data_IF_483573881184
#
_entry.id   IF_483573881184
#
_cell.length_a   1.000
_cell.length_b   1.000
_cell.length_c   1.000
_cell.angle_alpha   90.00
_cell.angle_beta   90.00
_cell.angle_gamma   90.00
#
_symmetry.space_group_name_H-M   'P 1'
#
loop_
_entity.id
_entity.type
_entity.pdbx_description
1 polymer ?
#
# COMPACT_ATOMS: atom_id res chain seq x y z
N UNK A 1 -5.79 -46.61 -28.45
CA UNK A 1 -5.89 -45.31 -28.28
C UNK A 1 -5.66 -45.26 -26.51
N UNK A 2 -4.14 -44.63 -26.14
CA UNK A 2 -3.76 -44.59 -24.63
C UNK A 2 -4.07 -43.30 -24.40
N UNK A 3 -5.01 -43.20 -23.40
CA UNK A 3 -4.96 -41.72 -22.86
C UNK A 3 -2.92 -41.59 -22.44
N UNK A 4 -2.95 -40.05 -22.70
CA UNK A 4 -1.56 -39.32 -22.45
C UNK A 4 -1.94 -39.81 -20.52
N UNK A 5 -0.31 -39.48 -20.19
CA UNK A 5 -0.42 -39.75 -18.13
C UNK A 5 -0.57 -38.57 -17.36
N UNK A 6 -1.80 -37.88 -16.69
CA UNK A 6 -1.92 -36.89 -15.91
C UNK A 6 -0.76 -36.39 -15.33
N UNK A 7 0.15 -34.99 -15.58
CA UNK A 7 1.57 -34.76 -14.55
C UNK A 7 0.89 -34.33 -13.31
N UNK A 8 1.66 -35.01 -12.39
CA UNK A 8 1.07 -34.45 -11.16
C UNK A 8 1.14 -32.71 -10.97
N UNK A 9 -0.01 -32.58 -10.33
CA UNK A 9 0.01 -31.08 -10.00
C UNK A 9 1.23 -30.79 -8.73
N UNK A 10 2.17 -30.02 -9.00
CA UNK A 10 3.47 -29.53 -8.36
C UNK A 10 2.42 -28.55 -7.75
N UNK A 11 2.67 -28.91 -6.26
CA UNK A 11 2.05 -28.30 -4.74
C UNK A 11 3.12 -27.42 -4.72
N UNK A 12 3.53 -26.04 -5.25
CA UNK A 12 4.17 -25.05 -4.77
C UNK A 12 4.95 -25.11 -3.70
N UNK A 13 6.36 -24.92 -2.99
CA UNK A 13 6.61 -25.14 -1.87
C UNK A 13 6.07 -23.70 -0.89
N UNK A 14 5.56 -23.67 0.40
CA UNK A 14 4.85 -22.74 1.05
C UNK A 14 6.45 -22.18 1.03
N UNK A 15 6.78 -20.98 0.63
CA UNK A 15 8.17 -21.02 0.84
C UNK A 15 8.31 -18.96 1.59
N UNK A 16 8.54 -19.37 2.66
CA UNK A 16 8.93 -17.80 3.35
C UNK A 16 9.44 -16.50 2.37
N UNK A 17 9.80 -17.03 1.12
CA UNK A 17 10.56 -15.62 0.38
C UNK A 17 9.22 -15.25 -0.26
N UNK A 18 7.64 -15.81 -0.23
CA UNK A 18 6.88 -15.33 -0.80
C UNK A 18 5.51 -14.98 0.21
N UNK A 19 6.09 -14.45 1.69
CA UNK A 19 5.62 -13.66 2.90
C UNK A 19 6.44 -12.57 2.75
N UNK A 20 7.73 -12.27 2.57
CA UNK A 20 8.41 -11.65 2.23
C UNK A 20 8.18 -10.39 1.08
N UNK A 21 8.13 -11.00 0.15
CA UNK A 21 7.27 -10.14 -1.24
C UNK A 21 5.73 -10.06 -0.67
N UNK A 22 5.04 -10.29 0.51
CA UNK A 22 3.60 -9.68 0.63
C UNK A 22 3.54 -8.29 0.81
N UNK A 23 2.68 -7.22 0.70
CA UNK A 23 2.78 -5.72 1.03
C UNK A 23 2.19 -5.58 2.32
N UNK A 24 1.51 -6.86 2.86
CA UNK A 24 1.33 -7.49 4.82
C UNK A 24 2.67 -7.42 5.36
N UNK A 25 3.51 -8.29 4.69
CA UNK A 25 5.19 -8.36 5.29
C UNK A 25 5.76 -7.02 5.23
N UNK A 26 5.92 -6.65 4.47
CA UNK A 26 6.82 -5.04 4.38
C UNK A 26 6.07 -4.09 5.19
N UNK A 27 4.79 -3.86 5.28
CA UNK A 27 4.12 -3.51 6.23
C UNK A 27 4.32 -3.71 7.88
N UNK A 28 4.19 -4.53 7.81
CA UNK A 28 4.63 -5.52 8.99
C UNK A 28 6.01 -4.84 9.80
N UNK A 29 6.98 -5.37 8.44
CA UNK A 29 8.41 -5.09 8.88
C UNK A 29 8.22 -3.87 9.36
N UNK A 30 7.87 -2.82 8.73
CA UNK A 30 7.69 -1.24 8.66
C UNK A 30 7.55 -0.81 10.15
N UNK A 31 6.60 -1.41 10.10
CA UNK A 31 5.64 -1.04 12.08
C UNK A 31 6.20 -1.60 12.84
N UNK A 32 6.76 -2.45 12.90
CA UNK A 32 7.74 -3.67 13.62
C UNK A 32 9.28 -2.66 13.57
N UNK A 33 10.03 -2.25 12.68
CA UNK A 33 10.99 -1.61 12.80
C UNK A 33 10.74 -0.34 13.35
N UNK A 34 9.37 0.74 13.09
CA UNK A 34 9.17 1.90 13.90
C UNK A 34 9.12 1.63 15.30
N UNK A 35 8.31 0.50 15.81
CA UNK A 35 8.09 0.76 17.13
C UNK A 35 9.76 0.34 18.17
N UNK A 36 10.23 -0.75 17.44
CA UNK A 36 11.75 -0.63 18.04
C UNK A 36 12.59 0.35 17.72
N UNK A 37 12.28 1.22 17.05
CA UNK A 37 13.14 2.17 16.92
C UNK A 37 12.85 3.55 17.81
N UNK A 38 11.38 3.33 18.33
CA UNK A 38 10.57 4.32 19.30
C UNK A 38 11.67 4.07 20.84
N UNK A 39 11.10 2.58 20.61
CA UNK A 39 11.56 1.88 21.99
C UNK A 39 13.12 2.47 22.26
N UNK A 40 14.27 1.97 21.59
CA UNK A 40 15.34 2.05 21.40
C UNK A 40 15.77 3.67 21.99
N UNK A 41 14.95 4.81 21.23
CA UNK A 41 15.05 6.09 21.74
C UNK A 41 14.65 6.87 23.00
N UNK A 42 13.59 5.64 23.62
CA UNK A 42 12.96 6.02 24.46
C UNK A 42 14.11 4.93 25.96
N UNK A 43 14.81 4.21 25.66
CA UNK A 43 15.77 2.98 26.66
C UNK A 43 16.66 3.72 26.81
N UNK A 44 17.59 4.26 26.23
CA UNK A 44 18.69 5.15 26.69
C UNK A 44 18.56 6.42 27.74
N UNK A 45 17.37 7.33 27.06
CA UNK A 45 17.38 8.30 28.47
C UNK A 45 16.64 7.55 29.76
N UNK A 46 15.83 6.56 29.72
CA UNK A 46 15.51 5.77 30.88
C UNK A 46 16.35 5.15 31.58
N UNK A 47 17.30 4.63 31.08
CA UNK A 47 18.60 4.40 31.81
C UNK A 47 19.64 5.14 32.55
N UNK A 48 19.46 6.05 32.05
CA UNK A 48 20.52 7.34 32.00
C UNK A 48 19.76 7.68 33.07
N UNK A 49 18.59 8.26 33.39
CA UNK A 49 18.18 8.56 34.70
C UNK A 49 17.44 7.71 35.58
N UNK A 50 18.07 6.23 35.76
CA UNK A 50 18.02 5.55 36.45
C UNK A 50 19.87 5.70 36.99
N UNK A 51 20.73 5.40 36.20
CA UNK A 51 21.87 6.24 36.82
C UNK A 51 21.70 7.22 37.59
N UNK A 52 21.24 8.58 37.27
CA UNK A 52 21.42 9.63 38.13
C UNK A 52 20.89 9.58 39.24
N UNK A 53 19.10 8.93 39.07
CA UNK A 53 18.54 9.12 40.09
C UNK A 53 19.64 8.47 41.25
N UNK A 54 20.07 6.87 41.47
CA UNK A 54 20.59 5.97 42.25
C UNK A 54 22.11 6.56 42.39
N UNK A 55 22.62 7.62 41.46
CA UNK A 55 23.38 8.29 42.45
C UNK A 55 23.34 9.30 43.28
N UNK A 56 22.16 10.15 42.92
CA UNK A 56 21.79 11.05 43.69
C UNK A 56 21.15 10.71 45.00
N UNK A 57 20.41 9.54 44.75
CA UNK A 57 19.84 8.95 46.49
C UNK A 57 21.16 8.88 47.48
N UNK A 58 22.20 8.10 46.49
CA UNK A 58 23.63 7.76 47.62
C UNK A 58 23.87 9.40 48.09
N UNK A 59 24.56 10.09 47.59
CA UNK A 59 24.54 11.63 47.28
C UNK A 59 23.71 12.01 48.63
N UNK A 60 22.08 11.94 48.67
CA UNK A 60 21.35 12.65 49.39
C UNK A 60 21.50 11.73 50.91
N UNK A 61 21.68 10.43 50.55
CA UNK A 61 22.02 10.16 51.89
C UNK A 61 23.32 10.40 52.70
N UNK A 62 24.05 10.47 51.65
CA UNK A 62 25.46 10.75 52.32
C UNK A 62 25.43 12.21 53.20
N UNK A 63 25.10 12.83 52.12
CA UNK A 63 24.62 14.86 53.11
C UNK A 63 24.10 14.34 54.41
N UNK A 64 22.67 13.63 54.13
CA UNK A 64 22.61 13.55 55.45
C UNK A 64 23.35 13.18 57.24
N UNK A 65 23.94 11.80 56.60
CA UNK A 65 25.58 11.92 57.28
C UNK A 65 26.10 12.66 57.63
N UNK A 66 26.62 13.25 56.54
CA UNK A 66 27.38 14.65 57.21
C UNK A 66 26.72 15.89 57.80
N UNK A 67 25.62 15.79 57.60
CA UNK A 67 24.90 16.66 58.34
C UNK A 67 24.75 16.63 59.71
N UNK A 68 24.56 14.89 59.98
CA UNK A 68 24.95 14.63 61.28
C UNK A 68 26.13 14.51 62.11
N UNK A 69 27.24 14.50 61.37
CA UNK A 69 28.55 14.63 61.95
C UNK A 69 28.54 16.31 62.27
N UNK A 70 28.47 16.82 61.50
CA UNK A 70 28.46 18.12 61.71
C UNK A 70 27.46 18.84 63.40
N UNK A 71 26.78 18.17 63.30
CA UNK A 71 25.82 18.31 64.72
C UNK A 71 26.46 17.70 66.14
N UNK A 72 27.55 16.64 65.62
CA UNK A 72 27.97 16.00 66.86
C UNK A 72 28.56 16.94 67.76
N UNK A 73 29.54 16.89 68.59
CA UNK A 73 30.14 17.34 69.51
C UNK A 73 31.74 17.24 68.89
N UNK A 74 32.69 18.39 69.18
CA UNK A 74 33.85 18.26 68.01
C UNK A 74 33.99 17.60 66.61
N UNK A 75 32.84 17.48 66.17
CA UNK A 75 33.14 16.83 64.82
C UNK A 75 33.05 15.33 64.68
N UNK A 76 33.66 14.72 65.95
CA UNK A 76 33.93 13.64 66.33
C UNK A 76 32.51 12.70 66.45
N UNK A 77 32.18 11.89 65.42
CA UNK A 77 31.57 10.46 65.81
C UNK A 77 32.49 9.10 66.40
N UNK A 78 32.07 8.14 67.15
CA UNK A 78 32.46 7.14 67.38
C UNK A 78 32.55 5.70 65.92
N UNK A 79 33.34 5.04 65.98
CA UNK A 79 33.96 4.68 65.24
C UNK A 79 32.49 3.54 64.81
N UNK A 80 31.93 3.28 65.23
CA UNK A 80 29.99 2.32 65.24
C UNK A 80 29.72 3.32 64.50
N UNK A 81 29.48 4.14 65.05
CA UNK A 81 28.17 4.82 64.29
C UNK A 81 28.84 5.59 63.12
N UNK A 82 30.22 5.66 62.66
CA UNK A 82 30.74 6.10 61.71
C UNK A 82 30.25 4.97 60.52
N UNK A 83 31.19 3.81 60.96
CA UNK A 83 30.23 2.49 60.07
C UNK A 83 28.55 2.44 59.68
N UNK A 84 28.34 2.26 60.80
CA UNK A 84 26.51 2.60 60.39
C UNK A 84 26.26 3.86 59.52
N UNK A 85 26.62 4.60 59.68
CA UNK A 85 26.33 5.93 58.88
C UNK A 85 26.78 5.73 57.01
N UNK A 86 28.03 5.22 57.25
CA UNK A 86 28.32 4.65 55.75
C UNK A 86 27.76 3.65 55.19
N UNK A 87 27.23 2.03 56.17
CA UNK A 87 26.70 1.56 55.72
C UNK A 87 24.91 1.92 55.47
N UNK A 88 24.36 2.85 55.89
CA UNK A 88 22.85 3.19 55.37
C UNK A 88 23.05 3.90 54.56
N UNK A 89 24.13 4.91 54.07
CA UNK A 89 24.19 5.56 53.13
C UNK A 89 24.78 4.76 51.79
N UNK A 90 25.11 3.22 51.98
CA UNK A 90 25.70 2.51 51.22
C UNK A 90 26.86 3.21 50.38
N UNK A 91 27.75 3.55 50.98
CA UNK A 91 29.17 4.42 50.41
C UNK A 91 30.01 3.62 51.21
N UNK A 92 31.52 3.85 50.35
CA UNK A 92 32.67 3.58 51.64
C UNK A 92 33.35 4.72 51.91
N UNK A 93 33.28 5.72 51.67
CA UNK A 93 33.89 7.34 52.11
C UNK A 93 32.99 8.46 51.92
N UNK A 94 33.29 9.44 52.98
CA UNK A 94 32.72 10.33 52.34
C UNK A 94 33.81 11.49 52.67
N UNK A 95 33.49 12.70 51.75
CA UNK A 95 34.39 13.46 52.15
C UNK A 95 33.83 15.22 51.44
N UNK A 96 34.11 15.90 52.38
CA UNK A 96 33.21 17.47 51.60
C UNK A 96 34.47 18.36 51.38
N UNK A 97 34.36 19.21 50.66
CA UNK A 97 35.86 19.99 49.85
C UNK A 97 34.94 21.27 50.06
N UNK A 98 35.77 22.03 51.05
CA UNK A 98 35.30 23.94 51.87
C UNK A 98 37.35 24.35 50.85
N UNK A 99 36.58 25.43 50.34
CA UNK A 99 37.65 26.46 49.81
C UNK A 99 39.46 25.54 49.65
N UNK A 100 38.86 24.31 48.81
CA UNK A 100 40.13 23.54 47.75
C UNK A 100 40.86 22.45 49.12
N UNK A 101 40.11 22.53 50.17
CA UNK A 101 40.88 21.56 51.12
C UNK A 101 40.01 20.55 51.60
N UNK A 102 40.53 19.48 51.51
CA UNK A 102 39.76 18.33 51.12
C UNK A 102 39.65 17.54 53.10
N UNK A 103 38.66 17.89 53.35
CA UNK A 103 38.44 17.67 54.72
C UNK A 103 37.26 16.35 54.82
N UNK A 104 38.21 15.17 54.99
CA UNK A 104 37.38 13.78 54.86
C UNK A 104 36.55 13.35 55.97
N UNK A 105 35.45 13.45 56.39
CA UNK A 105 33.96 13.29 56.63
C UNK A 105 33.96 11.91 57.62
N UNK A 106 33.84 10.61 56.93
CA UNK A 106 33.92 9.72 57.23
C UNK A 106 34.61 8.70 56.29
N UNK A 107 35.52 7.67 57.02
CA UNK A 107 36.37 6.85 56.20
C UNK A 107 35.94 5.64 56.88
N UNK A 108 36.47 4.63 56.27
CA UNK A 108 36.50 3.05 56.38
C UNK A 108 37.99 3.08 56.92
N UNK A 109 37.60 1.81 57.96
CA UNK A 109 38.54 1.15 58.77
C UNK A 109 40.00 0.24 57.70
N UNK A 110 39.67 0.12 56.36
CA UNK A 110 40.10 -0.08 55.57
C UNK A 110 40.53 0.22 54.29
N UNK A 111 41.49 0.27 53.96
CA UNK A 111 41.88 1.60 52.60
C UNK A 111 41.34 0.87 51.21
N UNK A 112 40.76 1.63 50.51
CA UNK A 112 40.06 1.75 49.77
C UNK A 112 40.85 1.29 48.60
N UNK A 113 40.93 0.44 47.98
CA UNK A 113 42.29 -0.29 46.95
C UNK A 113 41.15 -0.56 45.72
N UNK A 114 41.89 0.41 44.54
CA UNK A 114 41.30 -0.29 43.12
C UNK A 114 41.57 1.32 42.20
N UNK A 115 40.78 0.56 40.93
CA UNK A 115 40.40 2.17 40.57
C UNK A 115 39.33 2.82 40.21
N UNK A 116 39.66 3.74 40.68
CA UNK A 116 38.67 4.93 40.76
C UNK A 116 38.48 5.66 39.67
N UNK A 117 37.17 6.26 39.78
CA UNK A 117 36.56 6.87 38.65
C UNK A 117 36.04 8.08 39.15
N UNK A 118 36.28 9.16 38.56
CA UNK A 118 35.55 10.07 38.62
C UNK A 118 34.07 10.43 37.74
N UNK A 119 33.05 10.86 38.61
CA UNK A 119 31.62 11.00 38.10
C UNK A 119 31.35 12.66 39.25
N UNK A 120 30.99 13.61 38.17
CA UNK A 120 30.95 14.80 38.55
C UNK A 120 29.47 14.69 37.93
N UNK A 121 28.64 15.44 38.81
CA UNK A 121 26.96 15.41 38.71
C UNK A 121 26.64 16.74 38.72
N UNK A 122 27.65 17.63 39.02
CA UNK A 122 27.14 18.83 38.41
C UNK A 122 27.44 19.08 36.96
N UNK A 123 26.45 20.06 36.60
CA UNK A 123 26.28 20.76 35.18
C UNK A 123 26.44 19.50 34.25
N UNK A 124 26.06 18.27 34.57
CA UNK A 124 25.89 17.75 33.06
C UNK A 124 24.93 17.57 32.19
N UNK A 125 25.59 17.55 30.66
CA UNK A 125 24.56 17.71 29.69
C UNK A 125 23.89 16.61 29.60
N UNK A 126 22.44 16.32 29.58
CA UNK A 126 21.99 15.10 28.88
C UNK A 126 22.48 14.25 27.82
N UNK A 127 23.16 14.46 26.79
CA UNK A 127 23.51 14.02 26.22
C UNK A 127 24.74 12.97 26.77
N UNK A 128 25.82 13.84 27.80
CA UNK A 128 26.74 13.51 28.32
C UNK A 128 25.96 12.29 30.06
N UNK A 129 24.98 12.79 30.17
CA UNK A 129 24.43 11.61 31.07
C UNK A 129 24.12 10.28 30.63
N UNK A 130 23.30 10.60 29.55
CA UNK A 130 23.18 9.48 28.50
C UNK A 130 24.81 8.18 28.27
N UNK A 131 25.57 8.70 27.57
CA UNK A 131 26.92 8.18 27.32
C UNK A 131 27.38 7.80 28.32
N UNK A 132 27.31 7.98 29.60
CA UNK A 132 27.89 7.84 31.04
C UNK A 132 27.04 5.96 31.18
N UNK A 133 25.50 6.77 31.43
CA UNK A 133 25.18 5.04 31.16
C UNK A 133 25.38 4.25 30.47
N UNK A 134 25.84 4.43 29.66
CA UNK A 134 25.92 3.56 28.46
C UNK A 134 27.63 2.77 28.79
N UNK A 135 28.07 3.92 29.41
CA UNK A 135 29.82 3.16 29.35
C UNK A 135 30.13 2.31 30.70
N UNK A 136 28.53 2.73 31.51
CA UNK A 136 28.76 1.57 32.74
C UNK A 136 28.75 0.15 32.60
N UNK A 137 28.35 -0.19 31.42
CA UNK A 137 27.77 -1.43 30.96
C UNK A 137 28.85 -1.82 30.45
N UNK A 138 29.87 -1.31 29.76
CA UNK A 138 30.99 -1.21 29.49
C UNK A 138 32.29 -1.82 30.29
N UNK A 139 32.40 -0.95 31.81
CA UNK A 139 32.94 -0.94 32.78
C UNK A 139 33.69 -2.24 33.72
N UNK A 140 34.82 -1.97 33.48
CA UNK A 140 35.25 -3.50 34.29
C UNK A 140 35.17 -3.92 35.83
N UNK A 141 34.84 -5.20 36.22
CA UNK A 141 34.33 -5.51 37.47
C UNK A 141 35.71 -4.83 38.56
N UNK A 142 35.01 -4.00 39.70
CA UNK A 142 35.88 -3.60 40.67
C UNK A 142 36.23 -2.31 40.79
N UNK A 143 35.82 -1.61 39.56
CA UNK A 143 35.87 -0.20 39.83
C UNK A 143 35.09 0.66 40.88
N UNK A 144 35.80 1.43 41.40
CA UNK A 144 35.26 2.43 42.51
C UNK A 144 35.03 3.70 41.73
N UNK A 145 33.80 4.40 42.15
CA UNK A 145 33.16 5.76 41.65
C UNK A 145 33.14 6.72 42.80
N UNK A 146 34.39 7.54 42.44
CA UNK A 146 34.16 9.16 43.04
C UNK A 146 33.38 10.16 43.18
N UNK A 147 32.37 10.38 43.36
CA UNK A 147 30.55 10.70 42.87
C UNK A 147 31.29 12.43 43.30
N UNK A 148 30.94 13.25 42.75
CA UNK A 148 31.01 14.70 43.48
C UNK A 148 30.06 15.55 42.76
N UNK A 149 29.28 15.94 43.81
CA UNK A 149 27.84 16.64 43.97
C UNK A 149 27.75 17.93 45.10
N UNK A 150 27.09 18.65 44.95
CA UNK A 150 26.65 19.77 45.58
C UNK A 150 26.90 19.75 47.08
N UNK A 151 27.69 20.20 47.99
CA UNK A 151 27.32 19.62 49.04
C UNK A 151 26.44 19.88 49.93
N UNK A 152 26.27 20.09 51.43
CA UNK A 152 25.39 20.38 52.41
C UNK A 152 25.13 22.06 52.51
N UNK A 153 26.20 22.92 52.50
CA UNK A 153 26.03 24.03 52.50
C UNK A 153 26.49 24.74 51.53
N UNK A 154 26.11 26.55 51.13
CA UNK A 154 26.58 26.80 50.18
C UNK A 154 27.94 26.97 49.82
N UNK A 155 28.57 26.45 48.10
CA UNK A 155 30.07 26.68 48.50
C UNK A 155 30.58 25.69 48.63
N UNK A 156 29.95 24.49 49.29
CA UNK A 156 30.56 23.03 49.81
C UNK A 156 30.47 21.81 48.34
N UNK A 157 31.50 21.58 48.15
CA UNK A 157 31.24 20.35 47.21
C UNK A 157 31.34 19.00 48.24
N UNK A 158 30.74 18.00 47.75
CA UNK A 158 30.72 16.67 48.51
C UNK A 158 31.20 15.27 47.88
N UNK A 159 32.05 14.78 48.21
CA UNK A 159 32.93 13.95 47.72
C UNK A 159 32.54 12.46 48.29
N UNK A 160 31.88 11.83 47.37
CA UNK A 160 31.08 10.10 47.75
C UNK A 160 32.33 9.04 47.28
N UNK A 161 32.91 8.11 48.43
CA UNK A 161 33.25 6.72 47.00
C UNK A 161 32.21 5.75 47.53
N UNK A 162 31.73 5.34 45.99
CA UNK A 162 31.08 3.88 46.26
C UNK A 162 31.44 2.62 45.66
N UNK A 163 31.03 1.79 45.36
CA UNK A 163 31.70 0.60 44.95
C UNK A 163 30.54 0.70 43.67
N UNK A 164 30.79 0.42 42.07
CA UNK A 164 30.11 0.17 40.90
C UNK A 164 29.32 -0.83 40.82
N UNK A 165 29.57 -2.20 41.34
CA UNK A 165 29.27 -2.98 41.53
C UNK A 165 27.38 -2.88 41.42
N UNK A 166 26.96 -2.79 42.59
CA UNK A 166 25.45 -2.38 42.69
C UNK A 166 24.89 -1.65 41.63
N UNK A 167 25.41 -0.75 41.48
CA UNK A 167 24.74 0.27 40.23
C UNK A 167 24.76 -0.50 39.13
N UNK A 168 25.70 -1.11 38.24
CA UNK A 168 25.87 -1.78 37.13
C UNK A 168 24.45 -3.29 37.32
N UNK A 169 24.72 -3.83 38.45
CA UNK A 169 23.45 -4.72 38.79
C UNK A 169 22.28 -4.39 38.47
N UNK A 170 22.06 -3.37 39.20
CA UNK A 170 20.44 -2.35 39.13
C UNK A 170 20.10 -1.97 37.47
N UNK A 171 21.18 -1.41 37.23
CA UNK A 171 21.04 -0.60 35.69
C UNK A 171 20.91 -2.50 34.63
N UNK A 172 21.09 -3.00 35.21
CA UNK A 172 21.16 -4.51 34.26
C UNK A 172 19.82 -5.23 34.33
N UNK A 173 19.53 -5.51 35.69
CA UNK A 173 18.19 -5.62 35.95
C UNK A 173 17.10 -5.08 35.88
N UNK A 174 17.16 -3.31 35.83
CA UNK A 174 16.35 -2.56 35.08
C UNK A 174 16.03 -2.85 33.66
N UNK A 175 17.77 -2.86 32.88
CA UNK A 175 17.52 -2.97 31.67
C UNK A 175 16.80 -4.27 31.14
N UNK A 176 16.45 -5.46 31.98
CA UNK A 176 15.77 -6.35 31.63
C UNK A 176 14.25 -6.86 31.56
N UNK A 177 14.09 -6.15 32.61
CA UNK A 177 12.66 -5.28 32.45
C UNK A 177 12.10 -4.54 31.97
N UNK A 178 13.03 -3.61 31.44
CA UNK A 178 12.47 -2.65 30.43
C UNK A 178 11.78 -3.36 29.31
N UNK A 179 13.54 -3.83 28.87
CA UNK A 179 13.28 -4.50 27.25
C UNK A 179 12.38 -5.63 27.29
N UNK A 180 12.56 -6.14 27.96
CA UNK A 180 11.29 -7.42 28.49
C UNK A 180 10.21 -7.16 28.25
N UNK A 181 9.58 -6.30 29.12
CA UNK A 181 8.02 -5.17 29.18
C UNK A 181 7.93 -4.67 27.49
N UNK A 182 8.85 -4.21 27.07
CA UNK A 182 8.77 -3.57 25.64
C UNK A 182 8.59 -4.26 24.54
N UNK A 183 9.69 -5.53 24.58
CA UNK A 183 8.76 -6.45 23.48
C UNK A 183 7.85 -7.20 23.19
N UNK A 184 7.39 -7.15 24.73
CA UNK A 184 6.24 -7.62 24.55
C UNK A 184 4.82 -6.74 24.45
N UNK A 185 5.15 -5.84 24.97
CA UNK A 185 3.83 -4.55 24.21
C UNK A 185 4.72 -4.31 22.52
N UNK A 186 5.61 -4.16 22.48
CA UNK A 186 6.15 -4.34 20.59
C UNK A 186 5.19 -5.25 19.91
N UNK A 187 5.00 -6.76 20.31
CA UNK A 187 4.96 -8.04 19.73
C UNK A 187 3.44 -7.85 19.51
N UNK A 188 2.81 -7.60 20.72
CA UNK A 188 1.18 -7.30 20.62
C UNK A 188 1.07 -6.46 19.85
N UNK A 189 1.58 -4.80 19.71
CA UNK A 189 0.97 -3.94 18.98
C UNK A 189 1.49 -4.32 17.66
N UNK A 190 2.54 -5.15 17.55
CA UNK A 190 2.72 -5.25 15.79
C UNK A 190 1.59 -6.38 15.72
N UNK A 191 1.47 -7.58 16.17
CA UNK A 191 0.31 -8.54 15.39
C UNK A 191 -0.91 -7.75 15.43
N UNK A 192 -1.39 -6.49 15.96
CA UNK A 192 -2.32 -5.97 16.28
C UNK A 192 -3.04 -5.20 15.58
N UNK A 193 -2.00 -4.14 15.23
CA UNK A 193 -1.79 -3.50 13.36
C UNK A 193 -1.68 -4.25 12.22
N UNK A 194 -0.95 -5.55 12.39
CA UNK A 194 -1.10 -6.56 11.52
C UNK A 194 -2.12 -7.32 11.60
N UNK A 195 -2.95 -7.29 11.93
CA UNK A 195 -4.63 -7.65 12.10
C UNK A 195 -5.46 -6.86 11.51
N UNK A 196 -5.12 -5.78 12.15
CA UNK A 196 -5.95 -4.73 11.13
C UNK A 196 -6.55 -4.59 9.95
N UNK A 197 -4.64 -4.48 9.57
CA UNK A 197 -3.90 -3.96 8.23
C UNK A 197 -4.78 -5.13 7.46
N UNK A 198 -4.18 -6.36 7.63
CA UNK A 198 -4.71 -7.34 6.67
C UNK A 198 -6.68 -7.67 6.69
N UNK A 199 -7.01 -7.79 7.32
CA UNK A 199 -8.54 -7.60 7.64
C UNK A 199 -9.20 -6.13 6.81
N UNK A 200 -8.47 -4.95 7.12
CA UNK A 200 -9.20 -3.98 6.39
C UNK A 200 -8.60 -3.11 5.12
N UNK A 201 -7.52 -3.36 4.58
CA UNK A 201 -6.71 -3.02 3.43
C UNK A 201 -6.11 -4.72 2.25
N UNK A 202 -5.24 -5.59 3.37
CA UNK A 202 -5.10 -6.55 2.83
C UNK A 202 -5.88 -6.98 1.60
N UNK A 203 -7.00 -7.89 2.30
CA UNK A 203 -8.08 -8.35 1.85
C UNK A 203 -8.45 -8.32 1.20
N UNK A 204 -9.12 -7.01 1.08
CA UNK A 204 -9.98 -6.40 0.31
C UNK A 204 -9.32 -6.17 -1.05
N UNK A 205 -8.32 -5.68 -0.83
CA UNK A 205 -7.53 -5.32 -1.88
C UNK A 205 -6.92 -6.23 -3.39
N UNK A 206 -6.47 -8.13 -2.11
CA UNK A 206 -6.24 -8.97 -2.81
C UNK A 206 -7.71 -9.65 -3.63
N UNK A 207 -8.93 -9.68 -2.94
CA UNK A 207 -9.82 -9.82 -3.40
C UNK A 207 -10.28 -8.49 -5.21
N UNK A 208 -10.08 -7.66 -4.62
CA UNK A 208 -10.11 -6.83 -6.38
C UNK A 208 -9.10 -7.25 -7.43
N UNK A 209 -8.21 -7.62 -7.26
CA UNK A 209 -7.01 -8.16 -7.79
C UNK A 209 -7.31 -9.06 -8.21
N UNK A 210 -7.54 -10.47 -7.59
CA UNK A 210 -8.35 -11.42 -8.18
C UNK A 210 -9.44 -11.40 -8.95
N UNK A 211 -10.37 -10.55 -8.88
CA UNK A 211 -11.22 -10.27 -9.35
C UNK A 211 -10.86 -9.98 -11.23
N UNK A 212 -10.47 -8.83 -11.29
CA UNK A 212 -9.59 -8.28 -12.28
C UNK A 212 -8.91 -9.43 -12.96
N UNK A 213 -8.31 -10.16 -12.50
CA UNK A 213 -7.34 -11.37 -12.85
C UNK A 213 -8.44 -12.36 -13.76
N UNK A 214 -9.21 -12.63 -13.10
CA UNK A 214 -9.89 -13.78 -13.57
C UNK A 214 -11.04 -13.05 -14.49
N UNK A 215 -11.22 -11.96 -14.31
CA UNK A 215 -11.84 -11.28 -15.73
C UNK A 215 -11.30 -10.53 -16.65
N UNK A 216 -10.22 -10.58 -16.92
CA UNK A 216 -9.20 -10.15 -17.72
C UNK A 216 -9.09 -11.41 -18.81
N UNK A 217 -8.87 -13.04 -17.87
CA UNK A 217 -8.93 -14.24 -18.83
C UNK A 217 -10.18 -14.55 -19.41
N UNK A 218 -11.44 -14.13 -19.37
CA UNK A 218 -12.48 -14.87 -19.83
C UNK A 218 -13.63 -13.59 -19.65
N UNK A 219 -13.78 -12.41 -20.08
CA UNK A 219 -14.41 -11.45 -19.87
C UNK A 219 -15.87 -11.32 -20.42
N UNK A 220 -16.01 -12.92 -21.07
CA UNK A 220 -17.61 -13.09 -21.87
C UNK A 220 -18.38 -13.99 -20.95
N UNK A 221 -18.03 -15.03 -20.40
CA UNK A 221 -18.23 -16.32 -19.69
C UNK A 221 -18.09 -15.90 -18.59
N UNK A 222 -17.72 -14.58 -17.54
CA UNK A 222 -17.42 -14.51 -16.34
C UNK A 222 -18.70 -14.69 -15.41
N UNK A 223 -19.08 -15.59 -14.65
CA UNK A 223 -20.37 -15.42 -13.86
C UNK A 223 -20.34 -15.14 -12.62
N UNK A 224 -18.79 -14.44 -11.85
CA UNK A 224 -18.47 -14.61 -10.75
C UNK A 224 -18.26 -13.30 -10.41
N UNK A 225 -18.71 -11.98 -10.60
CA UNK A 225 -18.78 -10.48 -10.80
C UNK A 225 -18.55 -10.08 -8.97
N UNK A 226 -17.48 -9.11 -9.34
CA UNK A 226 -17.44 -8.50 -7.67
C UNK A 226 -18.57 -8.06 -7.17
N UNK A 227 -19.16 -8.23 -5.97
CA UNK A 227 -20.10 -7.88 -5.37
C UNK A 227 -20.00 -6.36 -4.88
N UNK A 228 -20.91 -5.55 -5.51
CA UNK A 228 -20.79 -4.06 -4.75
C UNK A 228 -20.92 -4.12 -2.97
N UNK A 229 -19.70 -3.61 -2.53
CA UNK A 229 -19.76 -3.07 -0.81
C UNK A 229 -20.22 -2.29 -0.67
N UNK A 230 -20.38 -1.80 1.02
CA UNK A 230 -21.61 -0.64 1.82
C UNK A 230 -19.64 -0.13 2.09
N UNK A 231 -19.14 -0.21 2.00
CA UNK A 231 -17.92 0.41 1.84
C UNK A 231 -18.05 1.81 1.59
N UNK A 232 -17.60 2.90 2.51
CA UNK A 232 -17.60 4.26 2.01
C UNK A 232 -16.34 4.94 1.94
N UNK A 233 -14.88 3.84 2.02
CA UNK A 233 -13.76 4.15 1.90
C UNK A 233 -13.13 3.97 0.49
N UNK A 234 -12.11 4.63 0.43
CA UNK A 234 -11.57 4.43 -0.77
C UNK A 234 -11.64 3.12 -1.69
N UNK A 235 -11.66 1.97 -0.95
CA UNK A 235 -11.12 0.85 -1.51
C UNK A 235 -12.45 0.22 -1.47
N UNK A 236 -13.78 1.00 -1.04
CA UNK A 236 -15.03 0.66 -1.24
C UNK A 236 -15.23 1.58 -2.80
N UNK A 237 -15.07 2.48 -2.50
CA UNK A 237 -15.47 3.18 -3.88
C UNK A 237 -14.53 2.47 -5.40
N UNK A 238 -13.46 2.15 -5.13
CA UNK A 238 -12.72 1.37 -5.62
C UNK A 238 -13.29 0.18 -6.60
N UNK A 239 -13.50 -0.04 -5.71
CA UNK A 239 -14.33 -1.85 -5.61
C UNK A 239 -16.04 -1.72 -6.33
N UNK A 240 -16.26 -0.65 -6.37
CA UNK A 240 -17.76 -0.38 -6.52
C UNK A 240 -17.65 0.26 -8.19
N UNK A 241 -16.68 0.86 -8.33
CA UNK A 241 -16.56 1.50 -9.87
C UNK A 241 -16.17 0.16 -10.49
N UNK A 242 -14.82 -0.63 -10.19
CA UNK A 242 -14.69 -1.67 -10.88
C UNK A 242 -16.05 -2.71 -11.42
N UNK A 243 -16.82 -2.90 -10.41
CA UNK A 243 -18.25 -3.68 -10.85
C UNK A 243 -19.06 -2.87 -11.18
N UNK A 244 -18.94 -2.05 -11.22
CA UNK A 244 -19.79 -1.28 -12.95
C UNK A 244 -18.92 -1.59 -13.97
N UNK A 245 -17.57 -1.36 -13.83
CA UNK A 245 -16.95 -1.52 -15.14
C UNK A 245 -16.90 -2.98 -15.72
N UNK A 246 -17.15 -4.14 -14.82
CA UNK A 246 -17.14 -5.19 -15.41
C UNK A 246 -18.50 -5.23 -15.52
N UNK A 247 -19.34 -5.05 -15.19
CA UNK A 247 -20.80 -5.14 -15.82
C UNK A 247 -21.66 -4.56 -17.05
N UNK A 248 -21.01 -3.27 -17.52
CA UNK A 248 -20.30 -2.70 -18.35
C UNK A 248 -19.83 -3.07 -19.51
N UNK A 249 -18.82 -3.79 -19.41
CA UNK A 249 -18.48 -4.80 -20.54
C UNK A 249 -18.96 -5.98 -20.43
N UNK A 250 -19.04 -6.64 -19.89
CA UNK A 250 -20.04 -8.06 -19.96
C UNK A 250 -21.34 -7.48 -20.89
N UNK A 251 -21.95 -6.80 -20.56
CA UNK A 251 -23.21 -6.15 -21.65
C UNK A 251 -22.51 -5.92 -22.79
N UNK A 252 -21.02 -5.29 -23.40
CA UNK A 252 -20.89 -5.02 -24.36
C UNK A 252 -21.11 -6.24 -25.26
N UNK A 253 -20.12 -7.44 -24.70
CA UNK A 253 -19.86 -8.35 -25.01
C UNK A 253 -20.72 -9.40 -25.67
N UNK A 254 -22.24 -9.34 -24.47
CA UNK A 254 -23.76 -9.93 -24.45
C UNK A 254 -24.29 -9.56 -25.71
N UNK A 255 -24.24 -7.96 -25.74
CA UNK A 255 -24.86 -7.45 -27.16
C UNK A 255 -24.31 -7.78 -28.47
N UNK A 256 -22.52 -7.87 -28.18
CA UNK A 256 -22.01 -8.00 -29.33
C UNK A 256 -21.99 -9.57 -30.26
N UNK A 257 -22.18 -10.28 -29.07
CA UNK A 257 -22.64 -12.12 -29.50
C UNK A 257 -24.25 -12.02 -29.57
N UNK A 258 -24.72 -11.15 -29.42
CA UNK A 258 -26.63 -11.30 -29.82
C UNK A 258 -26.55 -10.89 -31.17
N UNK A 259 -25.53 -9.85 -31.46
CA UNK A 259 -25.70 -9.05 -32.71
C UNK A 259 -25.16 -10.02 -33.80
N UNK A 260 -23.85 -10.51 -33.41
CA UNK A 260 -23.69 -11.91 -34.26
C UNK A 260 -24.73 -12.82 -34.54
N UNK A 261 -25.07 -13.15 -33.59
CA UNK A 261 -26.01 -14.29 -34.09
C UNK A 261 -27.48 -13.90 -34.83
N UNK A 262 -27.97 -12.93 -34.85
CA UNK A 262 -28.57 -11.66 -35.84
C UNK A 262 -28.17 -11.83 -37.20
N UNK A 263 -26.82 -11.33 -37.16
CA UNK A 263 -26.68 -11.27 -38.59
C UNK A 263 -26.28 -13.23 -39.16
N UNK A 264 -25.89 -14.17 -38.37
CA UNK A 264 -25.82 -15.16 -38.61
C UNK A 264 -27.27 -15.65 -39.38
N UNK A 265 -28.33 -15.67 -38.83
CA UNK A 265 -29.72 -15.42 -38.86
C UNK A 265 -30.12 -15.05 -40.13
N UNK A 266 -30.21 -13.83 -40.61
CA UNK A 266 -29.97 -12.66 -41.04
C UNK A 266 -29.24 -13.67 -42.74
N UNK A 267 -27.92 -13.74 -42.74
CA UNK A 267 -27.29 -14.20 -43.46
C UNK A 267 -28.35 -16.03 -44.04
N UNK A 268 -28.34 -16.64 -43.40
CA UNK A 268 -29.14 -17.75 -43.44
C UNK A 268 -30.64 -17.51 -44.22
N UNK A 269 -31.48 -16.73 -43.95
CA UNK A 269 -32.95 -16.26 -44.38
C UNK A 269 -32.53 -16.11 -45.58
N UNK A 270 -31.57 -14.80 -45.92
CA UNK A 270 -30.92 -14.29 -47.18
C UNK A 270 -30.66 -15.68 -48.15
N UNK A 271 -29.90 -16.67 -47.67
CA UNK A 271 -29.51 -17.71 -48.76
C UNK A 271 -30.48 -18.26 -48.93
N UNK A 272 -31.46 -18.28 -48.38
CA UNK A 272 -32.87 -19.54 -48.61
C UNK A 272 -33.71 -18.67 -49.43
N UNK A 273 -33.54 -17.25 -48.96
CA UNK A 273 -34.37 -16.52 -49.99
C UNK A 273 -34.57 -16.58 -51.33
N UNK A 274 -33.19 -16.00 -51.50
CA UNK A 274 -32.14 -16.52 -52.91
C UNK A 274 -32.35 -17.71 -53.50
N UNK A 275 -32.29 -18.80 -52.99
CA UNK A 275 -32.85 -19.97 -53.40
C UNK A 275 -33.89 -19.99 -54.50
N UNK A 276 -35.28 -19.41 -53.34
CA UNK A 276 -36.36 -19.85 -53.70
C UNK A 276 -36.55 -19.07 -55.05
N UNK A 277 -36.59 -17.38 -54.83
CA UNK A 277 -36.30 -16.43 -55.81
C UNK A 277 -35.80 -16.95 -56.89
N UNK A 278 -34.66 -17.67 -57.33
CA UNK A 278 -33.97 -18.42 -58.44
C UNK A 278 -34.64 -19.56 -58.94
N UNK A 279 -35.45 -20.32 -58.04
CA UNK A 279 -36.33 -21.37 -58.44
C UNK A 279 -37.68 -20.86 -58.79
N UNK A 280 -38.19 -19.63 -58.60
CA UNK A 280 -39.43 -18.21 -59.33
C UNK A 280 -38.71 -18.28 -60.43
N UNK A 281 -37.60 -17.83 -60.64
CA UNK A 281 -37.03 -17.29 -62.00
C UNK A 281 -37.15 -18.51 -63.14
N UNK A 282 -36.57 -19.30 -62.63
CA UNK A 282 -37.16 -20.55 -63.86
C UNK A 282 -37.80 -21.04 -64.20
N UNK A 283 -39.09 -20.89 -63.12
CA UNK A 283 -40.66 -20.78 -63.54
C UNK A 283 -41.16 -20.08 -64.19
N UNK A 284 -40.81 -18.62 -64.19
CA UNK A 284 -41.13 -17.05 -65.00
C UNK A 284 -40.82 -17.46 -66.16
N UNK A 285 -39.49 -18.11 -66.51
CA UNK A 285 -38.61 -18.49 -67.73
C UNK A 285 -39.72 -19.04 -68.76
N UNK A 286 -39.94 -20.24 -67.88
CA UNK A 286 -40.67 -21.41 -68.64
C UNK A 286 -41.93 -20.70 -69.18
N UNK A 287 -42.45 -19.97 -68.31
CA UNK A 287 -43.98 -19.73 -68.55
C UNK A 287 -43.89 -18.56 -69.35
N UNK A 288 -42.71 -17.69 -69.89
CA UNK A 288 -42.80 -16.41 -70.69
C UNK A 288 -42.96 -17.07 -71.65
N UNK A 289 -42.25 -18.29 -72.22
CA UNK A 289 -42.40 -19.46 -73.05
C UNK A 289 -43.31 -19.72 -73.99
N UNK A 290 -44.45 -19.80 -72.91
CA UNK A 290 -46.09 -19.99 -73.32
C UNK A 290 -46.79 -19.25 -74.56
N UNK A 291 -47.52 -19.79 -75.17
CA UNK A 291 -47.95 -18.91 -76.72
C UNK A 291 -49.28 -18.53 -76.15
N UNK A 292 -50.21 -18.39 -74.69
CA UNK A 292 -51.31 -17.95 -74.30
C UNK A 292 -51.04 -16.62 -74.49
N UNK A 293 -52.06 -15.57 -74.69
CA UNK A 293 -51.70 -13.92 -75.11
C UNK A 293 -51.98 -13.51 -73.94
N UNK A 294 -52.41 -14.31 -72.79
CA UNK A 294 -52.70 -13.57 -71.07
C UNK A 294 -51.36 -14.60 -70.33
N UNK A 295 -50.18 -15.10 -70.97
CA UNK A 295 -49.03 -15.27 -70.09
C UNK A 295 -48.44 -14.37 -70.53
N UNK A 296 -48.13 -14.52 -71.92
CA UNK A 296 -47.56 -13.30 -72.83
C UNK A 296 -47.56 -12.22 -72.10
N UNK A 297 -48.62 -11.38 -71.81
CA UNK A 297 -48.87 -10.00 -70.72
C UNK A 297 -48.17 -10.07 -69.64
N UNK A 298 -48.54 -11.06 -68.90
CA UNK A 298 -48.28 -11.09 -67.64
C UNK A 298 -46.94 -11.60 -67.23
N UNK A 299 -46.18 -12.46 -67.91
CA UNK A 299 -44.41 -13.10 -67.54
C UNK A 299 -43.76 -11.86 -67.50
N UNK A 300 -43.73 -10.62 -68.36
CA UNK A 300 -42.38 -9.81 -68.11
C UNK A 300 -42.92 -8.71 -66.73
N UNK A 301 -44.26 -9.00 -66.56
CA UNK A 301 -44.44 -7.69 -65.01
C UNK A 301 -44.01 -8.44 -63.72
N UNK A 302 -44.10 -10.11 -63.91
CA UNK A 302 -43.08 -11.03 -63.11
C UNK A 302 -41.72 -11.16 -62.86
N UNK A 303 -41.06 -11.18 -63.67
CA UNK A 303 -40.24 -11.20 -63.97
C UNK A 303 -39.37 -10.04 -63.19
N UNK A 304 -39.68 -9.19 -63.76
CA UNK A 304 -39.21 -7.41 -62.98
C UNK A 304 -39.60 -7.55 -61.49
N UNK A 305 -40.70 -8.16 -61.08
CA UNK A 305 -40.67 -8.19 -59.88
C UNK A 305 -39.75 -8.88 -58.96
N UNK A 306 -39.59 -9.93 -59.84
CA UNK A 306 -38.46 -11.41 -59.05
C UNK A 306 -37.40 -10.88 -59.33
N UNK A 307 -36.77 -9.94 -60.03
CA UNK A 307 -35.58 -9.06 -60.21
C UNK A 307 -35.28 -7.86 -59.03
N UNK A 308 -36.34 -7.29 -58.89
CA UNK A 308 -36.48 -6.45 -57.57
C UNK A 308 -36.32 -6.94 -56.56
N UNK A 309 -36.90 -8.14 -56.05
CA UNK A 309 -37.07 -8.96 -54.94
C UNK A 309 -35.31 -9.20 -54.84
N UNK A 310 -34.91 -10.02 -55.45
CA UNK A 310 -33.32 -10.32 -56.06
C UNK A 310 -32.71 -9.48 -55.21
N UNK A 311 -32.35 -8.21 -56.14
CA UNK A 311 -31.17 -6.81 -55.39
C UNK A 311 -32.41 -6.37 -54.69
N UNK A 312 -33.18 -6.60 -53.69
CA UNK A 312 -33.18 -5.50 -52.18
C UNK A 312 -32.63 -7.18 -51.67
N UNK A 313 -32.91 -8.01 -51.86
CA UNK A 313 -32.61 -9.17 -51.07
C UNK A 313 -30.99 -9.18 -50.73
N UNK A 314 -30.14 -9.00 -52.21
CA UNK A 314 -28.75 -8.99 -52.22
C UNK A 314 -28.17 -7.32 -51.29
N UNK A 315 -29.01 -6.42 -51.75
CA UNK A 315 -28.65 -5.12 -50.73
C UNK A 315 -28.35 -5.24 -49.72
N UNK A 316 -29.73 -5.71 -48.90
CA UNK A 316 -30.23 -6.30 -47.59
C UNK A 316 -28.65 -6.92 -46.85
N UNK A 317 -27.96 -7.92 -47.71
CA UNK A 317 -26.88 -8.67 -47.32
C UNK A 317 -25.52 -7.54 -47.15
N UNK A 318 -25.29 -6.73 -47.71
CA UNK A 318 -24.27 -5.93 -48.02
C UNK A 318 -24.69 -4.86 -47.15
N UNK A 319 -25.26 -4.65 -47.15
CA UNK A 319 -25.46 -3.37 -45.95
C UNK A 319 -25.41 -4.26 -44.58
N UNK A 320 -25.83 -5.39 -44.35
CA UNK A 320 -25.41 -6.72 -42.93
C UNK A 320 -23.81 -6.66 -42.85
N UNK A 321 -23.25 -6.68 -44.03
CA UNK A 321 -21.67 -7.04 -43.42
C UNK A 321 -21.36 -6.44 -44.51
N UNK A 322 -21.61 -4.80 -44.54
CA UNK A 322 -20.50 -3.46 -44.23
C UNK A 322 -20.10 -3.61 -42.64
N UNK A 323 -19.19 -4.03 -42.22
CA UNK A 323 -18.28 -3.12 -41.17
C UNK A 323 -17.88 -1.42 -41.89
N UNK A 324 -18.35 -0.81 -40.91
CA UNK A 324 -18.66 0.73 -41.58
C UNK A 324 -16.71 0.86 -41.31
N UNK A 325 -16.15 1.12 -42.70
CA UNK A 325 -15.06 1.00 -42.59
C UNK A 325 -15.02 2.50 -42.30
N UNK A 326 -13.50 2.82 -42.00
CA UNK A 326 -13.41 4.20 -41.27
C UNK A 326 -13.33 5.18 -42.99
N UNK A 327 -13.61 6.47 -42.71
CA UNK A 327 -13.46 6.64 -43.83
C UNK A 327 -12.36 7.31 -44.05
N UNK A 328 -11.45 7.08 -45.61
CA UNK A 328 -10.31 7.67 -46.02
C UNK A 328 -10.62 8.75 -46.29
N UNK A 329 -10.31 9.54 -45.17
CA UNK A 329 -10.02 11.37 -45.80
C UNK A 329 -9.13 11.49 -46.82
N UNK A 330 -9.97 12.04 -47.68
CA UNK A 330 -9.67 12.74 -48.97
C UNK A 330 -9.72 13.80 -49.22
N UNK A 331 -8.89 15.38 -49.98
CA UNK A 331 -9.51 16.01 -50.02
C UNK A 331 -10.02 16.60 -51.63
N UNK A 332 -11.52 16.66 -51.26
CA UNK A 332 -12.52 16.55 -52.18
C UNK A 332 -12.90 17.58 -52.79
N UNK A 333 -12.98 18.33 -54.02
CA UNK A 333 -13.20 19.45 -54.53
C UNK A 333 -14.84 19.76 -54.51
N UNK A 334 -15.55 20.39 -53.19
CA UNK A 334 -16.81 20.13 -53.00
C UNK A 334 -17.75 20.06 -54.65
N UNK A 335 -17.21 21.20 -55.05
CA UNK A 335 -17.78 21.41 -56.56
C UNK A 335 -17.93 20.52 -57.96
N UNK A 336 -16.98 19.30 -57.73
CA UNK A 336 -16.87 18.10 -58.83
C UNK A 336 -18.20 17.74 -57.73
N UNK A 337 -18.20 16.89 -56.67
CA UNK A 337 -19.15 16.52 -55.59
C UNK A 337 -20.44 16.78 -55.97
N UNK A 338 -21.05 18.05 -55.77
CA UNK A 338 -22.01 19.06 -56.01
C UNK A 338 -22.34 18.58 -57.47
N UNK A 339 -21.83 18.70 -58.89
CA UNK A 339 -22.14 18.66 -60.19
C UNK A 339 -22.32 16.76 -60.66
N UNK A 340 -21.44 16.07 -59.95
CA UNK A 340 -21.72 14.97 -60.06
C UNK A 340 -23.50 14.29 -59.38
N UNK A 341 -23.54 14.97 -58.36
CA UNK A 341 -25.00 14.46 -57.38
C UNK A 341 -26.04 15.02 -57.97
N UNK A 342 -25.69 16.08 -58.52
CA UNK A 342 -26.74 16.76 -59.56
C UNK A 342 -27.04 16.18 -60.78
N UNK A 343 -26.10 16.04 -61.83
CA UNK A 343 -26.34 14.63 -62.54
C UNK A 343 -26.82 13.63 -62.66
N UNK A 344 -26.70 12.55 -61.43
CA UNK A 344 -27.45 11.83 -60.52
C UNK A 344 -28.76 11.81 -60.70
N UNK A 345 -29.22 12.88 -60.00
CA UNK A 345 -30.43 12.86 -59.51
C UNK A 345 -31.14 14.00 -60.74
N UNK A 346 -30.52 14.49 -61.91
CA UNK A 346 -31.34 14.57 -62.98
C UNK A 346 -31.93 13.05 -63.81
N UNK A 347 -30.90 12.54 -63.72
CA UNK A 347 -30.93 11.55 -64.65
C UNK A 347 -31.69 10.51 -64.19
N UNK A 348 -32.02 10.39 -62.78
CA UNK A 348 -32.75 9.76 -61.73
C UNK A 348 -33.98 10.29 -61.69
N UNK A 349 -34.60 11.01 -62.47
CA UNK A 349 -36.10 11.38 -63.20
C UNK A 349 -36.69 13.31 -62.25
N UNK A 350 -35.45 13.31 -61.26
CA UNK A 350 -35.69 14.63 -60.92
C UNK A 350 -35.81 16.06 -61.76
N UNK A 351 -37.21 16.84 -62.25
CA UNK A 351 -37.64 17.90 -63.29
C UNK A 351 -37.00 18.80 -62.80
N UNK A 352 -36.73 19.29 -61.76
CA UNK A 352 -35.96 20.39 -61.72
C UNK A 352 -35.49 20.48 -60.15
N UNK A 353 -33.76 20.86 -61.00
CA UNK A 353 -32.91 21.16 -59.58
C UNK A 353 -32.75 22.50 -59.43
N UNK A 354 -32.81 23.11 -58.77
CA UNK A 354 -32.80 24.50 -58.29
C UNK A 354 -31.29 25.02 -58.20
N UNK A 355 -30.04 24.76 -59.17
CA UNK A 355 -28.90 24.72 -57.97
C UNK A 355 -28.76 26.34 -58.12
N UNK A 356 -29.12 26.70 -57.05
CA UNK A 356 -28.55 28.22 -56.11
C UNK A 356 -27.21 28.26 -56.45
N UNK A 357 -26.85 29.26 -57.35
CA UNK A 357 -25.13 28.79 -57.16
C UNK A 357 -24.85 29.75 -55.96
N UNK A 358 -24.05 28.53 -54.99
CA UNK A 358 -23.33 29.33 -54.63
C UNK A 358 -21.71 29.61 -54.89
N UNK A 359 -22.39 31.09 -55.78
CA UNK A 359 -21.40 32.12 -56.33
C UNK A 359 -20.96 32.97 -54.71
N UNK A 360 -20.05 32.25 -53.89
CA UNK A 360 -19.26 33.01 -52.73
C UNK A 360 -17.75 32.76 -52.73
N UNK A 361 -17.30 33.86 -52.91
CA UNK A 361 -16.20 33.96 -52.51
C UNK A 361 -15.09 32.77 -51.88
N UNK A 362 -13.65 32.40 -52.40
CA UNK A 362 -13.18 31.83 -50.96
C UNK A 362 -12.85 30.30 -51.27
N UNK A 363 -12.08 30.35 -52.03
CA UNK A 363 -10.43 29.23 -51.50
C UNK A 363 -10.41 28.88 -50.02
N UNK A 364 -11.12 28.12 -49.59
CA UNK A 364 -10.72 27.45 -47.99
C UNK A 364 -10.71 26.08 -47.87
N UNK A 365 -9.84 25.21 -48.45
CA UNK A 365 -9.93 24.38 -48.11
C UNK A 365 -9.88 23.88 -46.65
N UNK A 366 -10.96 23.26 -46.07
CA UNK A 366 -11.16 22.31 -45.03
C UNK A 366 -10.42 21.05 -45.13
N UNK A 367 -9.83 20.73 -44.16
CA UNK A 367 -8.83 19.78 -43.28
C UNK A 367 -10.32 18.93 -42.85
#
# INVERSE_FOLDING_TARGET
MTAPPTAPLQTPPLGLRRFADSLAARLFALTLGAILLTEFLIFIPSVSNLRTQWLEERVAAARIAALALDAAPMREVSDELSESLLMKAEVLAVAEIEDDMHIQLLAPQIPIVGPMRLVDLRGSTAMGRSLAALREYAAPPGEMLVVVAEGSAEGRVIEIVLPQAPLKTDMVQFAWRVTGLSLIIALVAAVLIYAVLDVFVVRPIKRVTISVEQFSRDPGSWTRRLSPTPRRDEIGRAQNALSGMEKAVADAFRQRAHLAELGSAVAKINHDLRNSLASAQLVSDVLAKSDDPRVKRAAPRLERALERAIELATATLDYGKSAPRSPKLQPVCLRMVLLEAAEEALNGGATQLDIATCRAGGERNFF
#
